data_IF_846440274694
#
_entry.id   IF_846440274694
#
_cell.length_a   1.000
_cell.length_b   1.000
_cell.length_c   1.000
_cell.angle_alpha   90.00
_cell.angle_beta   90.00
_cell.angle_gamma   90.00
#
_symmetry.space_group_name_H-M   'P 1'
#
loop_
_entity.id
_entity.type
_entity.pdbx_description
1 polymer ?
#
# COMPACT_ATOMS: atom_id res chain seq x y z
N UNK A 1 37.10 15.39 26.03
CA UNK A 1 36.60 14.84 24.80
C UNK A 1 35.47 14.26 24.56
N UNK A 2 34.66 15.71 24.00
CA UNK A 2 33.04 14.98 24.32
C UNK A 2 32.46 14.69 22.58
N UNK A 3 32.04 13.33 22.67
CA UNK A 3 31.60 12.64 21.56
C UNK A 3 30.52 13.79 20.48
N UNK A 4 31.30 13.74 19.18
CA UNK A 4 29.86 13.88 18.28
C UNK A 4 29.01 13.36 18.53
N UNK A 5 27.61 14.10 18.49
CA UNK A 5 26.76 13.73 18.64
C UNK A 5 26.50 13.69 17.11
N UNK A 6 26.52 12.27 16.21
CA UNK A 6 25.65 12.11 15.11
C UNK A 6 24.37 12.58 14.72
N UNK A 7 23.79 13.96 14.18
CA UNK A 7 22.77 14.33 13.97
C UNK A 7 22.51 13.59 12.54
N UNK A 8 21.70 12.61 12.60
CA UNK A 8 21.33 11.85 11.56
C UNK A 8 20.21 12.51 10.66
N UNK A 9 20.37 12.83 9.35
CA UNK A 9 19.87 13.86 8.35
C UNK A 9 18.65 13.21 8.92
N UNK A 10 17.64 13.70 9.18
CA UNK A 10 15.73 13.60 8.95
C UNK A 10 15.56 13.39 7.29
N UNK A 11 15.54 12.90 6.49
CA UNK A 11 15.17 13.03 5.06
C UNK A 11 14.01 13.81 5.54
N UNK A 12 13.98 14.92 5.19
CA UNK A 12 12.45 15.67 4.56
C UNK A 12 11.86 14.47 3.86
N UNK A 13 10.45 13.61 4.63
CA UNK A 13 9.71 13.00 4.00
C UNK A 13 8.93 13.73 3.10
N UNK A 14 9.93 13.93 1.94
CA UNK A 14 8.62 14.56 1.33
C UNK A 14 7.74 13.69 0.74
N UNK A 15 6.70 13.42 1.10
CA UNK A 15 5.44 12.72 0.88
C UNK A 15 5.19 11.70 -0.19
N UNK A 16 6.00 10.55 -0.18
CA UNK A 16 5.94 9.99 -1.97
C UNK A 16 4.21 9.45 -2.23
N UNK A 17 3.95 10.45 -3.35
CA UNK A 17 2.87 10.44 -4.30
C UNK A 17 2.79 8.98 -4.94
N UNK A 18 1.37 8.36 -4.05
CA UNK A 18 1.33 7.03 -4.69
C UNK A 18 0.14 7.24 -6.17
N UNK A 19 0.80 6.71 -7.36
CA UNK A 19 -0.01 6.56 -8.37
C UNK A 19 -0.75 5.40 -9.05
N UNK A 20 -2.13 4.62 -8.49
CA UNK A 20 -1.95 3.64 -8.76
C UNK A 20 -2.35 3.57 -10.54
N UNK A 21 -2.33 2.85 -10.90
CA UNK A 21 -2.43 2.02 -12.12
C UNK A 21 -3.63 2.14 -12.61
N UNK A 22 -4.56 2.36 -14.10
CA UNK A 22 -5.52 2.26 -14.16
C UNK A 22 -6.38 0.75 -14.00
N UNK A 23 -5.20 -0.38 -14.12
CA UNK A 23 -6.15 -1.26 -13.63
C UNK A 23 -5.94 -1.52 -12.59
N UNK A 24 -5.24 -1.13 -11.61
CA UNK A 24 -5.68 -1.24 -10.14
C UNK A 24 -6.65 -0.33 -9.93
N UNK A 25 -7.25 0.84 -10.01
CA UNK A 25 -7.67 1.67 -10.08
C UNK A 25 -9.48 1.26 -10.40
N UNK A 26 -9.32 -0.04 -11.31
CA UNK A 26 -10.43 -0.49 -12.14
C UNK A 26 -11.18 -1.53 -10.73
N UNK A 27 -9.58 -2.40 -10.60
CA UNK A 27 -9.73 -3.38 -9.56
C UNK A 27 -10.32 -2.90 -8.11
N UNK A 28 -10.16 -2.13 -7.81
CA UNK A 28 -10.81 -1.23 -6.30
C UNK A 28 -11.96 -1.20 -6.33
N UNK A 29 -12.70 -0.74 -8.08
CA UNK A 29 -14.02 -0.23 -8.17
C UNK A 29 -14.68 -1.10 -7.97
N UNK A 30 -14.34 -2.51 -8.53
CA UNK A 30 -14.58 -3.42 -9.04
C UNK A 30 -14.51 -4.69 -7.25
N UNK A 31 -14.18 -4.74 -6.98
CA UNK A 31 -14.03 -5.41 -4.99
C UNK A 31 -14.93 -4.53 -4.74
N UNK A 32 -14.95 -3.16 -4.49
CA UNK A 32 -15.80 -2.07 -3.91
C UNK A 32 -17.58 -2.34 -4.43
N UNK A 33 -17.51 -2.33 -5.58
CA UNK A 33 -18.96 -2.96 -5.72
C UNK A 33 -19.32 -4.38 -5.35
N UNK A 34 -18.40 -5.41 -5.59
CA UNK A 34 -18.72 -7.09 -5.41
C UNK A 34 -19.42 -6.86 -3.69
N UNK A 35 -18.09 -6.48 -2.55
CA UNK A 35 -18.50 -6.35 -1.70
C UNK A 35 -19.77 -5.42 -1.47
N UNK A 36 -20.27 -4.30 -1.71
CA UNK A 36 -20.91 -3.57 -1.46
C UNK A 36 -22.72 -4.48 -1.92
N UNK A 37 -22.84 -5.27 -2.95
CA UNK A 37 -23.35 -6.30 -3.09
C UNK A 37 -24.05 -6.97 -1.66
N UNK A 38 -22.99 -6.93 -0.81
CA UNK A 38 -23.19 -8.16 0.25
C UNK A 38 -23.81 -6.86 1.53
N UNK A 39 -22.88 -6.25 1.75
CA UNK A 39 -23.02 -4.95 2.69
C UNK A 39 -21.76 -3.76 2.27
N UNK A 40 -23.34 -2.50 1.91
CA UNK A 40 -22.59 -1.46 1.69
C UNK A 40 -21.54 -0.75 2.48
N UNK A 41 -21.66 -0.93 3.86
CA UNK A 41 -21.13 -0.02 4.97
C UNK A 41 -19.21 -1.12 4.99
N UNK A 42 -19.64 -2.63 4.61
CA UNK A 42 -18.31 -3.24 4.68
C UNK A 42 -17.27 -2.69 3.35
N UNK A 43 -18.14 -2.27 1.67
CA UNK A 43 -16.90 -1.78 0.60
C UNK A 43 -16.87 -0.14 1.14
N UNK A 44 -17.45 0.48 1.76
CA UNK A 44 -16.43 2.17 2.50
C UNK A 44 -15.63 1.94 3.45
N UNK A 45 -15.74 0.54 4.10
CA UNK A 45 -14.42 0.18 4.69
C UNK A 45 -13.71 0.07 3.81
N UNK A 46 -13.77 -0.32 3.32
CA UNK A 46 -12.46 -1.16 2.36
C UNK A 46 -11.53 -0.04 1.95
N UNK A 47 -12.52 0.77 1.05
CA UNK A 47 -12.22 2.10 0.59
C UNK A 47 -11.32 2.76 1.37
N UNK A 48 -11.31 2.97 2.58
CA UNK A 48 -10.84 3.64 3.80
C UNK A 48 -9.71 2.62 4.26
N UNK A 49 -9.62 1.19 4.16
CA UNK A 49 -8.75 0.67 4.03
C UNK A 49 -7.54 0.81 3.36
N UNK A 50 -7.71 0.76 1.77
CA UNK A 50 -6.80 1.35 0.77
C UNK A 50 -6.40 2.36 0.68
N UNK A 51 -7.40 3.46 1.22
CA UNK A 51 -6.35 4.81 1.20
C UNK A 51 -5.13 4.97 2.39
N UNK A 52 -5.61 3.58 3.67
CA UNK A 52 -4.37 3.90 4.86
C UNK A 52 -3.42 2.83 4.35
N UNK A 53 -3.35 2.32 3.43
CA UNK A 53 -2.24 1.69 2.86
C UNK A 53 -1.55 2.52 2.27
N UNK A 54 -2.52 3.08 1.22
CA UNK A 54 -1.57 4.20 0.30
C UNK A 54 -0.88 5.14 1.05
N UNK A 55 -1.52 5.94 2.15
CA UNK A 55 -0.67 6.78 3.13
C UNK A 55 0.66 6.53 4.01
N UNK A 56 0.91 5.12 4.12
CA UNK A 56 1.36 4.12 4.80
C UNK A 56 2.94 3.85 4.14
N UNK A 57 2.27 3.27 2.58
CA UNK A 57 3.50 3.32 1.37
C UNK A 57 3.96 4.24 1.29
N UNK A 58 2.98 5.75 1.32
CA UNK A 58 3.69 6.97 0.88
C UNK A 58 4.98 7.34 2.20
N UNK A 59 4.41 7.14 2.96
CA UNK A 59 5.53 7.38 4.73
C UNK A 59 6.98 6.16 4.16
N UNK A 60 6.37 4.64 4.12
CA UNK A 60 6.93 4.16 4.28
C UNK A 60 7.31 2.93 2.71
N UNK A 61 8.37 3.84 1.83
CA UNK A 61 7.88 3.30 0.22
C UNK A 61 8.78 1.49 0.19
N UNK A 62 9.87 1.12 1.08
CA UNK A 62 10.15 -0.13 1.34
C UNK A 62 9.46 -0.87 1.90
N UNK A 63 7.89 -0.91 2.92
CA UNK A 63 7.68 -1.42 3.35
C UNK A 63 6.85 -2.70 2.42
N UNK A 64 6.30 -3.66 2.94
CA UNK A 64 5.33 -4.74 1.96
C UNK A 64 6.38 -6.37 1.88
N UNK A 65 6.14 -7.34 1.90
CA UNK A 65 6.96 -8.07 1.49
C UNK A 65 7.00 -8.52 0.10
N UNK A 66 8.74 -8.96 -0.21
CA UNK A 66 8.95 -8.89 -1.43
C UNK A 66 8.59 -10.54 -1.77
N UNK A 67 8.05 -10.76 -2.66
CA UNK A 67 7.45 -12.05 -2.98
C UNK A 67 8.45 -12.24 -4.16
N UNK A 68 8.55 -14.03 -4.43
CA UNK A 68 9.48 -14.48 -5.04
C UNK A 68 8.77 -14.72 -6.21
N UNK A 69 8.45 -13.39 -7.23
CA UNK A 69 7.69 -14.50 -8.21
C UNK A 69 8.70 -15.23 -9.32
N UNK A 70 7.98 -16.47 -9.88
CA UNK A 70 8.73 -16.69 -10.95
C UNK A 70 8.97 -15.89 -12.29
N UNK A 71 7.36 -15.28 -12.65
CA UNK A 71 8.27 -14.63 -13.64
C UNK A 71 9.00 -13.13 -13.35
N UNK A 72 10.10 -13.19 -14.33
CA UNK A 72 11.18 -11.87 -14.14
C UNK A 72 10.80 -10.50 -13.93
N UNK A 73 9.47 -10.03 -15.01
CA UNK A 73 8.80 -9.51 -14.98
C UNK A 73 8.34 -8.62 -13.99
N UNK A 74 8.12 -9.62 -13.06
CA UNK A 74 7.91 -9.07 -11.13
C UNK A 74 8.61 -8.86 -10.39
N UNK A 75 9.36 -9.28 -10.91
CA UNK A 75 10.98 -8.56 -10.15
C UNK A 75 10.74 -7.37 -9.46
N UNK A 76 10.94 -7.32 -7.90
CA UNK A 76 10.47 -5.86 -7.14
C UNK A 76 9.51 -5.47 -6.83
N UNK A 77 8.30 -6.73 -7.28
CA UNK A 77 6.92 -6.01 -6.92
C UNK A 77 6.61 -6.32 -5.07
N UNK A 78 6.19 -5.57 -4.37
CA UNK A 78 6.18 -5.68 -3.36
C UNK A 78 4.62 -6.38 -2.91
N UNK A 79 4.04 -6.87 -1.97
CA UNK A 79 3.08 -6.81 -1.72
C UNK A 79 2.33 -6.39 -0.37
N UNK A 80 1.08 -5.86 -0.26
CA UNK A 80 0.88 -5.43 0.90
C UNK A 80 -0.37 -5.53 1.36
N UNK A 81 -0.75 -6.44 2.17
CA UNK A 81 -2.22 -6.78 2.65
C UNK A 81 -3.35 -5.81 2.92
N UNK A 82 -4.50 -5.61 2.21
CA UNK A 82 -5.27 -4.28 3.07
C UNK A 82 -5.94 -4.68 4.56
N UNK A 83 -5.73 -3.73 5.28
CA UNK A 83 -5.84 -4.12 6.80
C UNK A 83 -7.95 -4.86 6.99
N UNK A 84 -7.65 -5.59 7.63
CA UNK A 84 -9.31 -6.10 7.74
C UNK A 84 -9.90 -6.51 6.32
N UNK A 85 -9.06 -7.21 5.28
CA UNK A 85 -9.82 -7.67 4.36
C UNK A 85 -8.36 -8.57 3.91
N UNK A 86 -7.89 -9.50 4.56
CA UNK A 86 -6.70 -10.22 4.16
C UNK A 86 -6.42 -11.06 3.24
N UNK A 87 -7.71 -11.26 2.33
CA UNK A 87 -7.75 -11.77 0.96
C UNK A 87 -7.28 -11.13 -0.13
N UNK A 88 -7.37 -9.38 0.12
CA UNK A 88 -6.70 -8.27 -0.92
C UNK A 88 -5.73 -8.04 -0.31
N UNK A 89 -5.00 -8.13 -1.48
CA UNK A 89 -3.43 -7.07 -1.86
C UNK A 89 -3.48 -6.46 -2.50
N UNK A 90 -2.58 -5.29 -2.30
CA UNK A 90 -2.00 -4.20 -2.79
C UNK A 90 -0.34 -4.90 -3.53
N UNK A 91 -0.56 -4.77 -4.78
CA UNK A 91 0.65 -5.21 -5.79
C UNK A 91 1.55 -3.71 -6.13
#
# INVERSE_FOLDING_TARGET
>A
MPGRSGRSPQRHLSAMRILPSPRARKDILDHYTHIGLRDEAAAERFLTAIDRGFARMAAHPDIGSTRLWQNPALRGIRAWPVAGFDRHLIY
#
